data_IF_241557626823
#
_entry.id   IF_241557626823
#
_cell.length_a   1.000
_cell.length_b   1.000
_cell.length_c   1.000
_cell.angle_alpha   90.00
_cell.angle_beta   90.00
_cell.angle_gamma   90.00
#
_symmetry.space_group_name_H-M   'P 1'
#
loop_
_entity.id
_entity.type
_entity.pdbx_description
1 polymer ?
#
# COMPACT_ATOMS: atom_id res chain seq x y z
N UNK A 1 -8.26 17.32 1.98
CA UNK A 1 -8.58 16.08 1.05
C UNK A 1 -7.11 15.54 0.75
N UNK A 2 -6.87 14.32 0.88
CA UNK A 2 -5.28 13.71 1.45
C UNK A 2 -4.22 14.07 -0.28
N UNK A 3 -4.72 14.39 -1.43
CA UNK A 3 -3.99 14.61 -2.72
C UNK A 3 -4.07 13.42 -3.65
N UNK A 4 -4.67 11.66 -2.91
CA UNK A 4 -4.63 10.95 -3.56
C UNK A 4 -5.35 10.38 -4.64
N UNK A 5 -5.24 9.71 -5.74
CA UNK A 5 -6.01 9.20 -6.71
C UNK A 5 -7.38 9.25 -6.35
N UNK A 6 -8.55 9.97 -7.59
CA UNK A 6 -9.65 9.60 -7.20
C UNK A 6 -10.46 8.46 -7.64
N UNK A 7 -9.90 7.44 -7.78
CA UNK A 7 -10.01 5.84 -8.10
C UNK A 7 -9.37 5.12 -7.00
N UNK A 8 -9.13 5.91 -5.76
CA UNK A 8 -8.54 5.17 -4.68
C UNK A 8 -9.60 4.63 -4.15
N UNK A 9 -9.60 2.61 -4.19
CA UNK A 9 -10.86 1.34 -3.96
C UNK A 9 -9.88 0.96 -2.42
N UNK A 10 -11.09 0.39 -1.58
CA UNK A 10 -10.04 -0.58 -0.48
C UNK A 10 -10.66 -1.86 -1.14
N UNK A 11 -9.93 -3.11 -0.99
CA UNK A 11 -10.51 -4.64 -1.59
C UNK A 11 -12.00 -4.75 0.21
N UNK A 12 -11.72 -4.49 0.80
CA UNK A 12 -13.02 -4.82 1.79
C UNK A 12 -12.93 -3.76 2.83
N UNK A 13 -14.20 -3.38 3.28
CA UNK A 13 -14.36 -2.35 4.93
C UNK A 13 -15.26 -3.32 5.65
N UNK A 14 -14.91 -3.06 7.20
CA UNK A 14 -15.84 -3.92 7.40
C UNK A 14 -16.30 -2.96 8.83
N UNK A 15 -17.54 -3.57 9.41
CA UNK A 15 -18.29 -2.46 10.24
C UNK A 15 -17.69 -1.93 10.96
N UNK A 16 -16.64 -2.19 11.94
CA UNK A 16 -15.55 -1.99 13.46
C UNK A 16 -14.84 -1.06 12.58
N UNK A 17 -14.53 -0.55 11.34
CA UNK A 17 -13.48 0.26 10.78
C UNK A 17 -12.37 -0.19 10.46
N UNK A 18 -12.43 -1.33 10.44
CA UNK A 18 -11.08 -2.18 9.90
C UNK A 18 -11.24 -2.45 8.33
N UNK A 19 -9.62 -1.77 8.15
CA UNK A 19 -9.59 -2.04 6.43
C UNK A 19 -8.84 -3.52 6.21
N UNK A 20 -9.79 -4.16 5.15
CA UNK A 20 -8.73 -5.01 4.50
C UNK A 20 -7.85 -4.76 3.26
N UNK A 21 -6.89 -5.41 3.03
CA UNK A 21 -6.06 -5.27 1.67
C UNK A 21 -5.41 -7.13 1.34
N UNK A 22 -6.29 -7.04 0.19
CA UNK A 22 -6.10 -8.56 -0.20
C UNK A 22 -4.83 -8.87 -0.98
N UNK A 23 -3.48 -9.23 -0.77
CA UNK A 23 -2.28 -9.58 -1.82
C UNK A 23 -2.03 -11.01 -2.43
N UNK A 24 -2.33 -11.30 -3.60
CA UNK A 24 -1.51 -12.60 -4.02
C UNK A 24 -0.30 -12.36 -4.30
N UNK A 25 0.35 -13.70 -3.43
CA UNK A 25 1.95 -13.99 -3.13
C UNK A 25 2.24 -13.47 -1.97
N UNK A 26 3.94 -12.76 -1.82
CA UNK A 26 4.87 -12.79 -1.00
C UNK A 26 4.33 -11.42 -0.04
N UNK A 27 4.21 -11.41 1.71
CA UNK A 27 4.19 -10.14 2.15
C UNK A 27 5.64 -9.09 1.64
N UNK A 28 4.72 -7.94 1.85
CA UNK A 28 5.82 -6.89 1.49
C UNK A 28 5.55 -5.53 2.79
N UNK A 29 6.40 -4.86 3.37
CA UNK A 29 6.18 -4.06 4.03
C UNK A 29 5.78 -2.97 3.22
N UNK A 30 5.61 -2.43 2.34
CA UNK A 30 4.80 -1.37 1.38
C UNK A 30 3.58 -1.65 2.03
N UNK A 31 2.84 -3.25 2.07
CA UNK A 31 1.70 -2.95 2.08
C UNK A 31 0.77 -2.20 3.23
N UNK A 32 1.64 -2.43 4.75
CA UNK A 32 1.69 -1.65 5.66
C UNK A 32 0.79 -0.57 5.30
N UNK A 33 2.11 0.65 4.66
CA UNK A 33 2.03 1.78 4.15
C UNK A 33 0.88 2.17 3.63
N UNK A 34 -0.11 0.91 2.80
CA UNK A 34 -0.92 1.14 1.89
C UNK A 34 -1.79 0.85 2.57
N UNK A 35 -2.29 0.52 3.62
CA UNK A 35 -2.78 -0.10 4.73
C UNK A 35 -3.46 1.74 5.44
N UNK A 36 -2.05 2.54 6.17
CA UNK A 36 -2.43 3.86 6.70
C UNK A 36 -2.54 4.86 5.44
N UNK A 37 -2.61 4.73 4.04
CA UNK A 37 -2.96 5.21 2.92
C UNK A 37 -4.90 5.10 3.01
N UNK A 38 -5.21 4.15 3.07
CA UNK A 38 -6.89 3.77 3.12
C UNK A 38 -7.12 4.07 4.08
N UNK A 39 -6.63 3.92 5.15
CA UNK A 39 -6.95 4.77 7.03
C UNK A 39 -7.38 6.07 6.94
N UNK A 40 -6.51 6.99 6.77
CA UNK A 40 -5.99 8.30 6.50
C UNK A 40 -7.07 8.26 5.18
N UNK A 41 -7.39 8.22 4.14
CA UNK A 41 -8.37 8.19 3.33
C UNK A 41 -9.95 8.19 3.72
N UNK A 42 -10.37 7.48 4.43
CA UNK A 42 -11.73 7.42 5.21
C UNK A 42 -11.79 7.80 6.29
N UNK A 43 -10.52 8.38 7.15
CA UNK A 43 -10.53 9.43 8.55
C UNK A 43 -11.07 10.48 7.39
N UNK A 44 -10.58 10.98 6.39
CA UNK A 44 -10.69 12.17 6.24
C UNK A 44 -11.83 12.61 5.31
N UNK A 45 -12.57 11.25 5.08
CA UNK A 45 -14.25 10.97 4.67
C UNK A 45 -15.32 10.96 5.37
N UNK A 46 -14.96 10.11 6.40
CA UNK A 46 -15.69 9.74 7.10
C UNK A 46 -15.65 10.43 8.83
N UNK A 47 -13.94 11.01 8.91
CA UNK A 47 -14.30 11.79 10.19
C UNK A 47 -14.33 10.42 11.46
N UNK A 48 -14.22 9.12 11.33
CA UNK A 48 -13.62 7.65 12.17
C UNK A 48 -12.78 7.52 11.70
N UNK A 49 -11.57 7.29 13.58
CA UNK A 49 -10.63 6.91 13.14
C UNK A 49 -10.43 5.40 12.89
N UNK A 50 -9.73 5.03 12.04
CA UNK A 50 -9.20 3.69 11.44
C UNK A 50 -7.68 3.59 12.00
N UNK A 51 -7.88 2.70 13.00
CA UNK A 51 -6.58 2.53 13.87
C UNK A 51 -6.19 0.91 13.35
N UNK A 52 -6.97 0.34 12.91
CA UNK A 52 -6.60 -1.44 13.24
C UNK A 52 -6.99 -1.45 11.47
N UNK A 53 -6.11 -2.40 10.61
CA UNK A 53 -5.95 -3.08 8.93
C UNK A 53 -5.64 -4.66 8.99
N UNK A 54 -6.16 -5.52 7.99
CA UNK A 54 -5.84 -6.29 8.13
C UNK A 54 -5.37 -6.87 6.72
N UNK A 55 -3.71 -7.47 6.64
CA UNK A 55 -3.21 -8.05 5.23
C UNK A 55 -3.48 -9.35 5.37
N UNK A 56 -4.37 -9.52 4.14
CA UNK A 56 -4.79 -11.05 3.74
C UNK A 56 -3.65 -11.62 2.90
N UNK A 57 -2.99 -12.04 2.44
CA UNK A 57 -2.30 -13.17 2.03
C UNK A 57 -2.80 -14.02 1.25
N UNK A 58 -2.97 -14.68 -0.10
CA UNK A 58 -3.55 -15.48 -0.52
C UNK A 58 -2.05 -15.74 -1.86
N UNK A 59 -2.15 -17.02 -1.17
CA UNK A 59 -0.86 -18.29 -1.98
C UNK A 59 -1.52 -19.59 -3.12
N UNK A 60 -0.77 -19.23 -3.95
CA UNK A 60 -1.26 -20.53 -4.85
C UNK A 60 0.40 -21.30 -5.12
N UNK A 61 0.20 -22.47 -3.80
CA UNK A 61 0.86 -23.65 -4.37
C UNK A 61 1.39 -24.17 -5.38
N UNK A 62 2.23 -25.08 -5.58
CA UNK A 62 2.47 -25.93 -7.16
C UNK A 62 1.16 -26.86 -7.19
N UNK A 63 0.49 -27.49 -8.20
CA UNK A 63 -0.82 -28.22 -8.02
C UNK A 63 -2.02 -27.31 -7.53
N UNK A 64 -1.78 -25.72 -7.48
CA UNK A 64 -3.12 -24.83 -7.50
C UNK A 64 -4.21 -25.00 -6.43
N UNK A 65 -2.56 -25.72 -5.15
CA UNK A 65 -3.95 -26.13 -3.51
C UNK A 65 -3.54 -23.93 -3.54
N UNK A 66 -4.85 -23.39 -2.55
CA UNK A 66 -4.81 -22.03 -2.49
C UNK A 66 -4.60 -22.23 -0.60
N UNK A 67 -3.26 -21.41 -0.34
CA UNK A 67 -3.52 -20.70 0.98
C UNK A 67 -3.73 -19.40 1.21
N UNK A 68 -3.90 -19.64 2.86
CA UNK A 68 -4.15 -18.13 2.92
C UNK A 68 -3.49 -18.04 4.28
N UNK A 69 -3.00 -16.73 4.77
CA UNK A 69 -2.27 -15.82 5.83
C UNK A 69 -2.97 -15.08 6.36
N UNK A 70 -3.11 -13.96 7.34
CA UNK A 70 -3.57 -12.76 7.78
C UNK A 70 -2.44 -12.44 8.69
N UNK A 71 -2.36 -10.93 8.50
CA UNK A 71 -1.50 -10.21 9.62
C UNK A 71 -2.33 -8.84 9.80
N UNK A 72 -2.85 -8.53 11.42
CA UNK A 72 -3.54 -7.61 11.51
C UNK A 72 -2.24 -6.59 11.98
N UNK A 73 -2.78 -5.66 11.14
CA UNK A 73 -1.46 -3.97 11.42
C UNK A 73 -2.55 -3.04 12.51
N UNK A 74 -1.72 -2.96 13.18
CA UNK A 74 -1.80 -1.33 14.13
C UNK A 74 -1.50 -0.53 13.10
N UNK A 75 -2.71 0.62 12.89
CA UNK A 75 -2.00 2.19 12.27
C UNK A 75 -1.86 2.27 12.89
N UNK A 76 -0.34 2.70 13.01
CA UNK A 76 0.28 3.58 14.22
C UNK A 76 0.19 5.20 13.57
N UNK A 77 0.19 6.02 14.38
CA UNK A 77 1.00 7.21 14.05
C UNK A 77 2.05 7.54 13.29
N UNK A 78 3.33 6.34 13.29
CA UNK A 78 4.56 6.32 12.65
C UNK A 78 4.03 5.89 11.31
N UNK A 79 3.16 4.95 11.14
CA UNK A 79 3.12 4.24 9.76
C UNK A 79 2.51 5.03 8.85
N UNK A 80 1.07 6.19 9.52
CA UNK A 80 0.35 7.22 8.89
C UNK A 80 1.90 8.22 8.41
N UNK A 81 2.49 8.59 9.25
CA UNK A 81 3.75 9.50 8.83
C UNK A 81 4.69 9.21 7.44
N UNK A 82 5.10 7.89 7.58
CA UNK A 82 5.39 7.07 6.64
C UNK A 82 4.89 6.90 5.30
N UNK A 83 3.52 6.92 5.24
CA UNK A 83 3.14 6.63 3.80
C UNK A 83 2.46 8.50 3.40
N UNK A 84 2.66 9.32 4.38
CA UNK A 84 2.44 11.13 3.91
C UNK A 84 4.37 10.93 3.31
N UNK A 85 4.88 10.78 3.64
CA UNK A 85 6.78 11.20 3.54
C UNK A 85 6.85 10.56 2.42
N UNK A 86 6.19 9.51 2.04
CA UNK A 86 6.46 8.53 1.04
C UNK A 86 5.44 9.17 -0.62
N UNK A 87 4.64 9.30 -0.05
CA UNK A 87 3.50 10.37 -1.03
C UNK A 87 4.19 11.63 -1.53
N UNK A 88 4.52 11.87 -0.66
CA UNK A 88 5.22 13.79 -0.98
C UNK A 88 6.95 13.80 -1.46
N UNK A 89 7.20 12.65 -1.60
CA UNK A 89 8.71 12.15 -2.17
C UNK A 89 8.27 12.22 -3.60
N UNK A 90 6.87 11.36 -4.01
CA UNK A 90 6.26 10.85 -5.09
C UNK A 90 5.68 12.60 -5.66
N UNK A 91 5.34 12.90 -5.10
CA UNK A 91 4.86 14.48 -5.56
C UNK A 91 5.75 15.64 -5.81
N UNK A 92 6.59 15.44 -5.05
CA UNK A 92 8.05 16.40 -5.11
C UNK A 92 9.16 15.81 -6.49
N UNK A 93 8.82 14.65 -7.22
CA UNK A 93 9.64 14.18 -7.84
C UNK A 93 8.82 14.38 -9.41
N UNK A 94 7.33 14.34 -9.63
CA UNK A 94 6.35 14.52 -10.46
C UNK A 94 6.74 16.10 -10.87
N UNK A 95 6.09 16.99 -9.56
CA UNK A 95 6.29 18.63 -9.60
C UNK A 95 8.13 18.88 -10.24
N UNK A 96 9.20 18.07 -9.91
CA UNK A 96 10.31 19.09 -10.15
C UNK A 96 10.95 17.89 -11.87
N UNK A 97 9.97 17.10 -12.02
CA UNK A 97 10.35 16.32 -13.45
C UNK A 97 11.74 15.30 -12.81
N UNK A 98 11.63 15.32 -11.69
CA UNK A 98 12.70 14.51 -11.54
C UNK A 98 12.90 12.78 -11.49
N UNK A 99 13.43 12.36 -12.23
CA UNK A 99 13.30 10.90 -12.33
C UNK A 99 13.52 9.88 -11.01
N UNK A 100 12.58 8.64 -10.85
CA UNK A 100 13.02 8.23 -9.41
C UNK A 100 14.35 7.49 -9.69
N UNK A 101 14.74 6.79 -8.38
CA UNK A 101 16.01 6.25 -7.83
C UNK A 101 16.08 4.87 -8.75
N UNK A 102 17.58 5.04 -9.41
CA UNK A 102 17.72 3.54 -10.16
C UNK A 102 17.28 2.41 -8.66
N UNK A 103 17.40 1.18 -8.53
CA UNK A 103 17.19 0.06 -7.69
C UNK A 103 18.39 -0.15 -7.66
N UNK A 104 19.13 -0.71 -6.27
CA UNK A 104 20.60 -0.79 -6.41
C UNK A 104 20.60 -2.06 -7.28
N UNK A 105 19.03 -3.00 -6.82
CA UNK A 105 19.12 -4.35 -7.33
C UNK A 105 17.58 -4.41 -8.04
N UNK A 106 18.12 -4.37 -9.47
CA UNK A 106 16.90 -3.99 -10.75
C UNK A 106 16.77 -5.44 -10.96
N UNK A 107 15.40 -6.08 -10.38
CA UNK A 107 14.91 -7.12 -10.95
C UNK A 107 14.73 -7.88 -12.57
N UNK A 108 14.55 -8.72 -12.36
CA UNK A 108 14.54 -8.93 -14.11
C UNK A 108 13.20 -8.98 -14.60
N UNK A 109 12.08 -8.65 -13.72
CA UNK A 109 10.80 -8.90 -14.15
C UNK A 109 10.20 -7.00 -14.22
N UNK A 110 11.42 -6.58 -13.98
CA UNK A 110 11.28 -4.77 -14.18
C UNK A 110 11.04 -4.49 -15.41
N UNK A 111 9.61 -3.29 -15.81
CA UNK A 111 8.90 -3.56 -16.57
C UNK A 111 9.80 -2.57 -17.52
N UNK A 112 10.84 -1.50 -16.58
CA UNK A 112 11.11 -0.06 -17.37
C UNK A 112 12.54 -0.60 -17.20
N UNK A 113 12.81 -1.97 -17.34
CA UNK A 113 14.76 -2.58 -17.43
C UNK A 113 14.94 -1.76 -19.06
N UNK A 114 14.72 -1.99 -19.73
CA UNK A 114 14.89 -1.43 -21.15
C UNK A 114 14.96 0.23 -21.41
N UNK A 115 14.69 1.14 -20.52
CA UNK A 115 14.68 2.51 -20.39
C UNK A 115 14.78 3.23 -19.64
N UNK A 116 14.89 2.26 -18.06
CA UNK A 116 15.83 2.94 -17.37
C UNK A 116 17.01 3.10 -17.48
N UNK A 117 18.10 4.11 -17.06
CA UNK A 117 19.42 4.15 -17.73
C UNK A 117 20.19 4.07 -17.45
#
# INVERSE_FOLDING_TARGET
>A
MLGLSRNLRVDALVETGVVIEVKLGKPHENYKRALAGYALALEANYEVPVDYGILLYVSIANGGKVGFSWEPVYISTSLRSEFIDARDEVIDMLVSGKEPPRAEVCPESCPFRGVCG
#
